data_IF_134919110845
#
_entry.id   IF_134919110845
#
_cell.length_a   1.000
_cell.length_b   1.000
_cell.length_c   1.000
_cell.angle_alpha   90.00
_cell.angle_beta   90.00
_cell.angle_gamma   90.00
#
_symmetry.space_group_name_H-M   'P 1'
#
loop_
_entity.id
_entity.type
_entity.pdbx_description
1 polymer ?
#
# COMPACT_ATOMS: atom_id res chain seq x y z
N UNK A 1 -36.85 9.35 -52.75
CA UNK A 1 -35.85 8.42 -52.80
C UNK A 1 -34.22 8.60 -52.60
N UNK A 2 -33.76 9.80 -52.58
CA UNK A 2 -32.23 10.59 -52.95
C UNK A 2 -31.99 10.79 -50.79
N UNK A 3 -32.76 11.01 -49.86
CA UNK A 3 -32.60 11.58 -48.83
C UNK A 3 -31.99 9.84 -47.86
N UNK A 4 -32.52 8.93 -48.59
CA UNK A 4 -32.55 7.65 -47.55
C UNK A 4 -31.38 6.88 -48.17
N UNK A 5 -30.72 7.10 -49.30
CA UNK A 5 -29.73 6.62 -49.79
C UNK A 5 -28.19 7.16 -49.75
N UNK A 6 -28.76 8.50 -49.17
CA UNK A 6 -27.31 9.83 -49.30
C UNK A 6 -27.19 9.59 -47.84
N UNK A 7 -27.89 8.93 -46.70
CA UNK A 7 -27.72 8.58 -45.42
C UNK A 7 -26.87 7.16 -44.91
N UNK A 8 -27.63 6.26 -46.24
CA UNK A 8 -26.55 4.98 -46.34
C UNK A 8 -25.50 5.51 -46.89
N UNK A 9 -25.47 5.71 -47.50
CA UNK A 9 -23.61 6.32 -48.23
C UNK A 9 -22.69 6.76 -47.07
N UNK A 10 -23.48 7.49 -46.50
CA UNK A 10 -22.61 8.71 -45.14
C UNK A 10 -22.25 7.68 -44.43
N UNK A 11 -23.47 6.34 -43.76
CA UNK A 11 -22.67 5.64 -42.96
C UNK A 11 -22.17 4.54 -43.09
N UNK A 12 -22.26 4.18 -44.41
CA UNK A 12 -21.25 3.41 -44.90
C UNK A 12 -19.83 3.72 -44.73
N UNK A 13 -19.95 5.08 -45.29
CA UNK A 13 -18.35 5.64 -45.32
C UNK A 13 -17.86 5.87 -44.08
N UNK A 14 -18.74 6.35 -43.01
CA UNK A 14 -18.29 6.16 -41.63
C UNK A 14 -17.71 4.83 -41.17
N UNK A 15 -18.61 3.57 -41.66
CA UNK A 15 -18.30 2.39 -40.79
C UNK A 15 -16.59 2.00 -41.98
N UNK A 16 -16.44 2.23 -42.94
CA UNK A 16 -15.23 1.67 -43.67
C UNK A 16 -14.52 2.92 -43.14
N UNK A 17 -14.38 4.38 -42.92
CA UNK A 17 -13.12 4.83 -41.86
C UNK A 17 -12.66 4.39 -40.57
N UNK A 18 -14.04 3.76 -39.92
CA UNK A 18 -13.92 3.41 -38.09
C UNK A 18 -13.00 1.54 -38.24
N UNK A 19 -13.59 1.37 -39.47
CA UNK A 19 -12.32 0.37 -40.35
C UNK A 19 -11.55 -0.03 -40.64
N UNK A 20 -10.94 1.06 -41.25
CA UNK A 20 -9.62 1.43 -41.62
C UNK A 20 -8.87 2.11 -40.32
N UNK A 21 -9.14 2.94 -39.52
CA UNK A 21 -8.74 3.16 -38.35
C UNK A 21 -8.62 1.96 -37.14
N UNK A 22 -9.54 1.32 -37.35
CA UNK A 22 -8.92 0.03 -36.46
C UNK A 22 -8.16 -0.87 -37.34
N UNK A 23 -7.91 -1.15 -38.48
CA UNK A 23 -6.98 -2.12 -38.79
C UNK A 23 -5.63 -1.39 -38.78
N UNK A 24 -5.71 0.18 -38.88
CA UNK A 24 -4.49 0.98 -38.69
C UNK A 24 -4.17 0.49 -36.95
N UNK A 25 -5.07 1.03 -35.83
CA UNK A 25 -4.38 0.76 -34.80
C UNK A 25 -4.12 -0.71 -34.98
N UNK A 26 -4.72 -1.98 -35.29
CA UNK A 26 -4.02 -3.12 -35.10
C UNK A 26 -2.43 -2.90 -35.58
N UNK A 27 -2.43 -2.80 -36.91
CA UNK A 27 -1.12 -2.38 -37.99
C UNK A 27 -0.07 -1.65 -36.72
N UNK A 28 -0.36 -0.54 -36.47
CA UNK A 28 0.19 0.24 -35.80
C UNK A 28 0.34 -0.23 -34.01
N UNK A 29 -0.31 -1.30 -33.23
CA UNK A 29 0.02 -1.87 -32.35
C UNK A 29 1.03 -2.99 -32.26
N UNK A 30 0.87 -3.91 -33.47
CA UNK A 30 2.09 -5.15 -34.10
C UNK A 30 3.41 -4.04 -34.12
N UNK A 31 3.62 -3.37 -34.88
CA UNK A 31 4.82 -3.15 -35.54
C UNK A 31 5.00 -1.81 -34.78
N UNK A 32 4.66 -1.30 -33.44
CA UNK A 32 5.32 -0.11 -32.59
C UNK A 32 5.00 1.06 -33.59
N UNK A 33 3.76 1.52 -34.41
CA UNK A 33 4.17 2.81 -35.49
C UNK A 33 2.93 3.73 -34.46
N UNK A 34 3.38 4.75 -34.45
CA UNK A 34 2.80 6.30 -34.02
C UNK A 34 1.87 5.95 -34.48
N UNK A 35 0.30 6.48 -33.76
CA UNK A 35 0.13 6.80 -32.57
C UNK A 35 0.71 5.73 -31.05
N UNK A 36 0.68 4.59 -31.46
CA UNK A 36 0.60 3.35 -30.87
C UNK A 36 1.36 3.40 -29.35
N UNK A 37 2.76 3.39 -29.64
CA UNK A 37 3.85 3.81 -28.32
C UNK A 37 2.62 4.90 -26.98
N UNK A 38 2.34 6.05 -27.68
CA UNK A 38 1.66 7.29 -27.23
C UNK A 38 0.27 6.79 -26.38
N UNK A 39 -0.50 6.09 -27.22
CA UNK A 39 -1.75 5.38 -26.58
C UNK A 39 -1.50 4.66 -25.86
N UNK A 40 -0.60 3.45 -25.63
CA UNK A 40 -0.09 2.60 -25.49
C UNK A 40 -0.48 2.46 -23.50
N UNK A 41 0.16 3.82 -22.99
CA UNK A 41 -0.09 3.92 -21.76
C UNK A 41 -1.77 4.23 -21.35
N UNK A 42 -2.45 5.43 -21.91
CA UNK A 42 -3.64 5.94 -21.95
C UNK A 42 -4.97 4.38 -22.34
N UNK A 43 -4.42 3.71 -23.30
CA UNK A 43 -5.34 2.34 -23.60
C UNK A 43 -5.15 1.23 -22.30
N UNK A 44 -3.86 1.27 -21.14
CA UNK A 44 -3.28 0.54 -20.25
C UNK A 44 -4.03 0.65 -19.06
N UNK A 45 -3.99 2.33 -19.05
CA UNK A 45 -5.48 2.89 -17.86
C UNK A 45 -6.95 2.90 -17.94
N UNK A 46 -6.92 3.32 -19.30
CA UNK A 46 -8.39 2.90 -19.77
C UNK A 46 -8.95 1.49 -19.42
N UNK A 47 -8.19 0.55 -20.15
CA UNK A 47 -8.14 -0.97 -19.97
C UNK A 47 -8.20 -1.67 -18.25
N UNK A 48 -7.89 -0.70 -17.40
CA UNK A 48 -7.73 -0.73 -16.49
C UNK A 48 -8.98 -0.44 -15.60
N UNK A 49 -9.16 0.82 -15.97
CA UNK A 49 -10.41 1.03 -15.30
C UNK A 49 -11.57 0.49 -16.11
N UNK A 50 -11.47 0.03 -17.29
CA UNK A 50 -12.67 -0.98 -17.57
C UNK A 50 -12.78 -2.45 -16.99
N UNK A 51 -11.59 -2.87 -16.76
CA UNK A 51 -11.50 -3.80 -15.96
C UNK A 51 -12.36 -3.90 -14.52
N UNK A 52 -11.95 -2.57 -13.96
CA UNK A 52 -12.23 -2.56 -12.98
C UNK A 52 -13.82 -1.99 -12.98
N UNK A 53 -14.89 -1.49 -13.96
CA UNK A 53 -16.18 -1.26 -14.30
C UNK A 53 -16.49 -2.77 -14.38
N UNK A 54 -15.63 -3.53 -15.20
CA UNK A 54 -16.27 -5.10 -14.76
C UNK A 54 -16.53 -5.71 -14.15
N UNK A 55 -15.15 -5.66 -13.11
CA UNK A 55 -15.09 -5.83 -11.50
C UNK A 55 -15.85 -5.58 -10.49
N UNK A 56 -16.58 -4.07 -10.79
CA UNK A 56 -17.55 -3.96 -9.89
C UNK A 56 -18.79 -3.94 -10.00
N UNK A 57 -19.17 -4.57 -11.52
CA UNK A 57 -20.55 -5.31 -12.24
C UNK A 57 -20.46 -6.49 -12.16
N UNK A 58 -19.51 -7.17 -11.50
CA UNK A 58 -19.18 -8.97 -11.81
C UNK A 58 -18.98 -9.20 -10.30
N UNK A 59 -18.49 -8.97 -9.75
CA UNK A 59 -17.81 -9.53 -8.21
C UNK A 59 -18.57 -8.45 -6.88
N UNK A 60 -19.28 -9.25 -6.10
CA UNK A 60 -20.33 -8.87 -4.97
C UNK A 60 -19.14 -8.64 -4.03
N UNK A 61 -18.13 -9.13 -4.09
CA UNK A 61 -16.60 -8.67 -2.77
C UNK A 61 -16.59 -7.52 -3.33
N UNK A 62 -16.15 -7.00 -4.74
CA UNK A 62 -15.47 -5.67 -5.05
C UNK A 62 -15.56 -5.04 -5.06
N UNK A 63 -17.20 -4.83 -4.78
CA UNK A 63 -18.03 -3.74 -4.61
C UNK A 63 -17.36 -2.77 -3.58
N UNK A 64 -17.08 -3.43 -2.57
CA UNK A 64 -16.62 -2.43 -1.57
C UNK A 64 -15.21 -2.11 -1.57
N UNK A 65 -14.48 -2.28 -2.22
CA UNK A 65 -13.15 -2.05 -2.72
C UNK A 65 -12.59 -0.46 -2.96
N UNK A 66 -13.84 -0.07 -3.60
CA UNK A 66 -14.08 1.35 -4.51
C UNK A 66 -13.98 2.25 -3.76
N UNK A 67 -14.51 2.26 -2.48
CA UNK A 67 -14.75 3.95 -1.41
C UNK A 67 -13.82 3.90 -0.38
N UNK A 68 -13.05 2.85 0.25
CA UNK A 68 -12.10 2.92 1.37
C UNK A 68 -13.58 2.45 2.69
N UNK A 69 -14.66 1.83 1.89
CA UNK A 69 -15.48 1.62 3.18
C UNK A 69 -15.69 0.08 2.87
N UNK A 70 -16.26 -0.48 3.85
CA UNK A 70 -16.06 -2.18 4.20
C UNK A 70 -17.65 -2.24 4.68
N UNK A 71 -18.48 -3.96 4.17
CA UNK A 71 -19.53 -3.77 4.95
C UNK A 71 -19.10 -4.67 6.07
N UNK A 72 -19.76 -4.07 7.36
CA UNK A 72 -19.46 -4.15 8.57
C UNK A 72 -21.11 -3.74 9.11
N UNK A 73 -21.84 -4.74 9.99
CA UNK A 73 -23.37 -4.82 10.70
C UNK A 73 -22.62 -4.41 11.90
N UNK A 74 -20.97 -4.86 12.33
CA UNK A 74 -21.09 -4.64 13.91
C UNK A 74 -21.47 -3.12 14.92
N UNK A 75 -22.15 -2.98 16.21
CA UNK A 75 -22.54 -2.31 17.04
C UNK A 75 -21.53 -1.67 17.33
N UNK A 76 -20.34 -2.46 17.66
CA UNK A 76 -19.31 -1.55 18.05
C UNK A 76 -19.00 -0.43 17.57
N UNK A 77 -18.49 0.52 18.31
CA UNK A 77 -18.02 1.73 17.65
C UNK A 77 -17.13 2.53 19.07
N UNK A 78 -16.49 3.44 17.79
CA UNK A 78 -15.31 4.55 19.19
C UNK A 78 -14.40 3.17 19.97
N UNK A 79 -13.60 3.72 21.28
CA UNK A 79 -12.95 2.45 21.56
C UNK A 79 -13.37 2.32 23.02
N UNK A 80 -12.62 0.61 22.94
CA UNK A 80 -13.32 -0.25 23.86
C UNK A 80 -12.09 -0.65 25.03
N UNK A 81 -12.06 -0.23 26.19
CA UNK A 81 -10.59 -0.80 26.78
C UNK A 81 -11.18 -1.77 27.63
N UNK A 82 -11.04 -3.16 26.76
CA UNK A 82 -11.08 -4.51 28.01
C UNK A 82 -10.18 -4.69 29.42
N UNK A 83 -8.89 -4.32 29.23
CA UNK A 83 -8.17 -4.44 30.55
C UNK A 83 -7.00 -3.07 30.45
N UNK A 84 -7.27 -2.47 31.48
CA UNK A 84 -6.15 -0.74 31.10
C UNK A 84 -5.06 -0.79 31.94
N UNK A 85 -5.08 -1.77 32.68
CA UNK A 85 -4.03 -2.03 33.31
C UNK A 85 -2.76 -3.36 32.50
N UNK A 86 -3.19 -3.77 31.08
CA UNK A 86 -2.53 -4.22 30.18
C UNK A 86 -2.35 -3.64 28.73
N UNK A 87 -3.28 -2.37 28.87
CA UNK A 87 -3.00 -1.66 27.70
C UNK A 87 -1.35 -0.82 28.59
N UNK A 88 -1.13 -0.79 26.82
CA UNK A 88 0.10 0.68 26.41
C UNK A 88 -0.25 1.77 26.52
N UNK A 89 0.36 2.26 27.40
CA UNK A 89 0.15 4.05 27.52
C UNK A 89 0.74 4.97 26.14
N UNK A 90 0.11 6.06 25.82
CA UNK A 90 0.10 6.76 24.75
C UNK A 90 -1.14 6.95 24.11
N UNK A 91 -0.65 7.55 22.91
CA UNK A 91 -1.36 8.27 22.04
C UNK A 91 -1.62 7.27 20.80
N UNK A 92 -2.71 7.29 20.26
CA UNK A 92 -2.57 6.78 18.79
C UNK A 92 -2.96 7.28 17.73
N UNK A 93 -1.98 7.49 16.75
CA UNK A 93 -1.98 8.32 15.19
C UNK A 93 -2.71 6.46 14.15
N UNK A 94 -3.59 7.61 13.85
CA UNK A 94 -4.65 6.63 12.79
C UNK A 94 -4.91 7.56 11.43
N UNK A 95 -4.52 6.72 10.52
CA UNK A 95 -4.49 7.35 9.14
C UNK A 95 -5.97 6.69 8.66
N UNK A 96 -6.72 7.52 8.50
CA UNK A 96 -7.86 7.33 8.31
C UNK A 96 -8.55 6.68 6.66
N UNK A 97 -10.32 6.36 6.52
CA UNK A 97 -10.20 6.37 4.94
C UNK A 97 -10.84 7.63 4.27
N UNK A 98 -9.65 8.93 4.36
CA UNK A 98 -9.60 9.97 3.93
C UNK A 98 -7.77 10.33 3.50
N UNK A 99 -7.40 11.64 2.82
CA UNK A 99 -6.81 12.08 2.60
C UNK A 99 -6.20 13.15 4.44
N UNK A 100 -6.44 12.29 5.62
CA UNK A 100 -6.60 12.69 6.55
C UNK A 100 -5.95 11.87 7.44
N UNK A 101 -5.21 12.74 8.91
CA UNK A 101 -4.57 11.16 10.42
C UNK A 101 -5.20 11.86 11.36
N UNK A 102 -5.74 11.02 12.16
CA UNK A 102 -5.82 11.97 13.37
C UNK A 102 -4.69 11.44 14.85
N UNK A 103 -4.46 11.85 15.45
CA UNK A 103 -4.52 11.29 17.11
C UNK A 103 -5.16 11.55 18.22
N UNK A 104 -5.17 10.17 18.46
CA UNK A 104 -6.30 10.19 19.44
C UNK A 104 -5.89 9.52 20.95
N UNK A 105 -6.52 9.59 22.01
CA UNK A 105 -5.95 9.01 23.60
C UNK A 105 -6.52 7.89 23.17
N UNK A 106 -6.70 7.15 24.86
CA UNK A 106 -7.11 5.80 24.26
C UNK A 106 -8.43 5.34 25.04
N UNK A 107 -9.42 6.80 25.01
CA UNK A 107 -11.01 7.04 24.77
C UNK A 107 -11.03 6.93 23.45
N UNK A 108 -10.46 6.72 22.73
CA UNK A 108 -10.98 7.47 21.43
C UNK A 108 -11.53 8.97 21.23
N UNK A 109 -10.99 10.02 21.97
CA UNK A 109 -11.03 11.34 21.71
C UNK A 109 -9.83 11.87 20.98
N UNK A 110 -10.28 12.35 19.83
CA UNK A 110 -9.16 13.14 18.66
C UNK A 110 -8.77 13.87 19.72
N UNK A 111 -7.28 14.21 20.30
CA UNK A 111 -6.44 14.87 20.72
C UNK A 111 -5.35 16.43 19.46
N UNK A 112 -5.36 15.78 18.09
CA UNK A 112 -5.27 16.38 16.81
C UNK A 112 -5.25 15.79 15.82
N UNK A 113 -5.86 16.52 14.51
CA UNK A 113 -6.05 15.75 13.59
C UNK A 113 -4.99 16.79 12.34
N UNK A 114 -4.41 16.08 11.49
CA UNK A 114 -3.90 16.39 9.92
C UNK A 114 -4.91 16.05 9.12
N UNK A 115 -5.44 16.91 8.02
CA UNK A 115 -5.84 16.65 6.75
C UNK A 115 -5.34 17.69 5.48
N UNK A 116 -5.19 17.18 4.48
CA UNK A 116 -4.98 17.41 3.41
C UNK A 116 -5.26 17.57 1.89
N UNK A 117 -6.42 18.14 1.42
CA UNK A 117 -7.34 17.91 -0.01
C UNK A 117 -5.85 17.33 -0.87
N UNK A 118 -5.53 16.44 -1.60
CA UNK A 118 -5.08 16.61 -2.82
C UNK A 118 -4.60 17.52 -3.33
N UNK A 119 -5.89 18.32 -4.36
CA UNK A 119 -5.42 19.53 -4.66
C UNK A 119 -4.80 20.70 -4.78
N UNK A 120 -5.10 20.67 -3.23
CA UNK A 120 -4.46 22.39 -2.41
C UNK A 120 -2.97 21.40 -2.05
N UNK A 121 -2.51 20.66 -2.27
CA UNK A 121 -0.75 19.93 -2.59
C UNK A 121 -0.45 20.34 -3.61
N UNK A 122 -1.19 19.82 -4.41
CA UNK A 122 -0.51 19.51 -5.93
C UNK A 122 -1.46 20.20 -7.35
N UNK A 123 -0.21 19.99 -7.79
CA UNK A 123 -1.16 21.08 -9.05
C UNK A 123 -1.75 19.72 -9.65
N UNK A 124 -2.87 20.59 -11.22
CA UNK A 124 -2.65 19.65 -11.53
C UNK A 124 -2.28 19.06 -13.28
N UNK A 125 -1.18 19.81 -13.42
CA UNK A 125 0.22 19.08 -14.20
C UNK A 125 1.04 18.27 -13.52
N UNK A 126 0.87 18.03 -12.17
CA UNK A 126 1.52 17.06 -11.89
C UNK A 126 0.57 15.20 -11.67
N UNK A 127 -0.31 15.55 -11.81
CA UNK A 127 -0.81 14.25 -12.20
C UNK A 127 -2.18 14.58 -13.59
N UNK A 128 -1.52 15.03 -14.21
CA UNK A 128 -2.50 15.37 -15.95
C UNK A 128 -2.81 13.85 -16.45
N UNK A 129 -1.64 12.84 -16.19
CA UNK A 129 -1.66 11.80 -16.96
C UNK A 129 -2.67 10.57 -16.27
N UNK A 130 -3.25 10.91 -15.23
CA UNK A 130 -4.20 10.20 -14.39
C UNK A 130 -5.19 10.89 -13.25
N UNK A 131 -5.93 11.16 -13.97
CA UNK A 131 -7.27 12.44 -13.67
C UNK A 131 -7.98 11.25 -12.11
N UNK A 132 -8.28 12.67 -11.56
CA UNK A 132 -8.72 11.70 -9.84
C UNK A 132 -9.97 12.14 -9.84
N UNK A 133 -10.76 11.10 -8.67
CA UNK A 133 -11.46 11.02 -8.06
C UNK A 133 -10.96 11.78 -7.07
N UNK A 134 -11.19 12.68 -6.49
CA UNK A 134 -10.67 13.04 -4.77
C UNK A 134 -11.43 12.51 -3.63
N UNK A 135 -12.10 11.63 -4.10
CA UNK A 135 -12.87 10.51 -3.13
C UNK A 135 -12.08 9.18 -3.17
N UNK A 136 -11.35 8.93 -3.83
CA UNK A 136 -10.63 7.82 -4.03
C UNK A 136 -8.97 7.27 -3.41
N UNK A 137 -8.60 8.64 -2.75
CA UNK A 137 -7.66 9.43 -2.61
C UNK A 137 -7.45 9.25 -0.82
N UNK A 138 -6.02 8.56 -0.56
CA UNK A 138 -6.07 8.45 1.48
C UNK A 138 -4.24 8.40 1.65
N UNK A 139 -4.09 8.71 2.45
CA UNK A 139 -3.16 8.06 3.08
C UNK A 139 -2.87 6.86 3.55
N UNK A 140 -1.88 5.76 2.89
CA UNK A 140 -1.39 4.58 3.38
C UNK A 140 -1.13 4.50 4.69
N UNK A 141 -0.01 5.22 4.40
CA UNK A 141 1.13 5.42 5.70
C UNK A 141 0.93 6.82 5.80
N UNK A 142 1.24 7.34 7.57
CA UNK A 142 1.64 8.08 8.12
C UNK A 142 2.58 8.26 9.20
N UNK A 143 3.53 9.14 8.81
CA UNK A 143 4.66 9.25 10.34
C UNK A 143 4.45 10.76 10.74
N UNK A 144 3.92 10.62 12.38
CA UNK A 144 4.29 11.76 13.40
C UNK A 144 5.75 12.29 13.83
N UNK A 145 5.96 13.29 13.18
CA UNK A 145 7.45 13.73 13.89
C UNK A 145 7.03 14.21 15.41
N UNK A 146 8.18 14.34 15.91
CA UNK A 146 8.12 15.00 17.81
C UNK A 146 7.31 16.42 17.70
N UNK A 147 7.48 17.53 16.94
CA UNK A 147 7.41 18.92 16.70
C UNK A 147 5.90 18.73 15.92
N UNK A 148 5.27 17.98 15.94
CA UNK A 148 3.75 17.89 15.26
C UNK A 148 3.55 18.28 13.63
N UNK A 149 4.86 17.71 13.09
CA UNK A 149 5.02 17.78 11.71
C UNK A 149 4.62 16.44 11.09
N UNK A 150 3.96 16.05 9.90
CA UNK A 150 3.39 14.61 9.50
C UNK A 150 3.74 14.78 8.06
N UNK A 151 4.68 13.63 7.94
CA UNK A 151 4.82 12.63 6.80
C UNK A 151 3.83 12.11 6.17
N UNK A 152 2.79 12.19 5.32
CA UNK A 152 2.03 11.56 4.16
C UNK A 152 2.28 10.37 3.47
N UNK A 153 2.03 9.34 2.72
CA UNK A 153 1.87 8.96 1.51
C UNK A 153 0.63 8.33 0.83
N UNK A 154 0.08 9.04 -0.42
CA UNK A 154 -0.97 9.26 -1.40
C UNK A 154 -0.89 8.26 -2.29
N UNK A 155 -2.16 6.84 -1.38
CA UNK A 155 -2.53 6.10 -2.41
C UNK A 155 -4.01 6.60 -2.86
N UNK A 156 -4.16 5.83 -4.14
CA UNK A 156 -5.42 5.86 -4.87
C UNK A 156 -5.78 4.21 -4.95
N UNK A 157 -7.28 4.52 -4.71
CA UNK A 157 -7.72 2.87 -4.34
C UNK A 157 -7.85 2.41 -5.93
N UNK A 158 -7.56 1.21 -7.05
CA UNK A 158 -8.78 0.69 -7.96
C UNK A 158 -7.64 1.13 -9.10
N UNK A 159 -6.68 2.53 -8.79
CA UNK A 159 -6.71 3.07 -9.98
C UNK A 159 -4.91 2.69 -10.32
N UNK A 160 -3.83 2.26 -11.88
CA UNK A 160 -3.07 2.14 -11.85
C UNK A 160 -2.39 2.99 -12.83
N UNK A 161 -1.12 3.94 -12.29
CA UNK A 161 -0.14 2.86 -10.61
C UNK A 161 -1.30 3.59 -10.05
N UNK A 162 -1.35 2.95 -8.65
CA UNK A 162 -1.85 3.27 -7.40
C UNK A 162 -0.49 4.89 -6.54
N UNK A 163 0.39 4.95 -7.04
CA UNK A 163 0.53 5.97 -6.31
C UNK A 163 0.65 7.25 -6.60
N UNK A 164 0.51 8.15 -5.87
CA UNK A 164 0.01 9.84 -6.15
C UNK A 164 1.36 10.55 -5.15
N UNK A 165 2.64 9.94 -4.57
CA UNK A 165 2.85 10.51 -3.85
C UNK A 165 3.06 10.84 -2.27
N UNK A 166 4.06 11.95 -1.74
CA UNK A 166 4.08 12.37 -0.28
C UNK A 166 3.91 13.77 -0.04
N UNK A 167 3.20 13.79 0.89
CA UNK A 167 3.09 15.43 1.27
C UNK A 167 3.81 15.60 2.81
N UNK A 168 4.54 16.92 3.03
CA UNK A 168 5.10 16.53 4.52
C UNK A 168 4.27 18.23 4.87
N UNK A 169 3.26 17.81 5.83
CA UNK A 169 2.40 18.77 6.82
C UNK A 169 3.05 19.33 8.08
N UNK A 170 2.69 20.50 8.41
CA UNK A 170 3.47 21.11 9.71
C UNK A 170 2.06 20.50 10.59
N UNK A 171 2.42 20.86 11.93
CA UNK A 171 0.93 20.49 12.88
C UNK A 171 0.19 21.23 12.50
N UNK A 172 -0.49 22.03 11.74
CA UNK A 172 -1.68 22.99 11.37
C UNK A 172 -1.73 22.39 9.86
N UNK A 173 -1.42 21.34 9.30
CA UNK A 173 -1.75 20.60 8.10
C UNK A 173 -1.68 21.90 7.21
N UNK A 174 -0.31 22.74 7.13
CA UNK A 174 0.25 23.65 6.38
C UNK A 174 1.28 22.66 5.34
N UNK A 175 1.46 22.65 4.02
CA UNK A 175 2.08 21.91 3.49
C UNK A 175 3.50 22.66 3.34
N UNK A 176 4.56 21.89 3.52
CA UNK A 176 6.14 22.19 4.18
C UNK A 176 6.91 22.20 2.55
N UNK A 177 6.37 20.57 2.17
CA UNK A 177 6.28 20.09 0.79
C UNK A 177 6.05 18.81 0.11
N UNK A 178 6.25 18.75 -1.28
CA UNK A 178 5.67 17.94 -1.69
C UNK A 178 6.31 16.90 -2.65
N UNK A 179 6.57 15.70 -2.57
CA UNK A 179 7.21 14.89 -3.85
C UNK A 179 6.32 14.19 -4.69
N UNK A 180 6.66 14.69 -6.21
CA UNK A 180 5.33 14.43 -7.33
C UNK A 180 5.61 12.75 -7.92
N UNK A 181 6.61 12.49 -7.71
CA UNK A 181 6.52 11.04 -8.23
C UNK A 181 5.07 9.97 -7.54
N UNK A 182 5.21 9.24 -8.58
CA UNK A 182 4.26 7.98 -7.48
C UNK A 182 4.26 7.21 -6.54
N UNK A 183 4.56 7.99 -5.62
CA UNK A 183 5.42 6.90 -4.28
C UNK A 183 4.00 6.56 -3.71
N UNK A 184 3.85 5.17 -3.31
CA UNK A 184 3.10 4.21 -2.74
C UNK A 184 3.16 3.61 -1.59
N UNK A 185 2.14 3.55 -0.87
CA UNK A 185 2.17 2.54 -0.09
C UNK A 185 2.59 2.79 1.55
N UNK A 186 4.16 3.05 1.11
CA UNK A 186 4.90 2.69 2.35
C UNK A 186 6.48 3.65 2.24
N UNK A 187 6.92 4.02 3.42
CA UNK A 187 8.41 4.51 3.62
C UNK A 187 9.02 4.34 5.02
N UNK A 188 10.30 4.37 4.79
CA UNK A 188 10.98 4.48 5.87
C UNK A 188 12.09 5.40 5.86
N UNK A 189 12.83 5.63 6.70
CA UNK A 189 13.36 6.71 7.51
C UNK A 189 14.92 6.11 7.80
N UNK A 190 16.37 6.80 6.85
CA UNK A 190 17.42 6.34 7.77
C UNK A 190 18.32 7.33 8.78
N UNK A 191 18.77 7.38 9.68
CA UNK A 191 19.49 8.28 10.59
C UNK A 191 19.69 9.66 10.13
N UNK A 192 19.82 9.74 8.80
CA UNK A 192 20.14 11.19 8.56
C UNK A 192 18.46 11.81 8.12
N UNK A 193 17.90 11.78 8.27
CA UNK A 193 16.34 11.63 8.07
C UNK A 193 16.03 11.64 6.51
N UNK A 194 16.81 10.81 5.71
CA UNK A 194 16.31 10.39 4.01
C UNK A 194 15.46 9.41 3.90
N UNK A 195 14.56 9.83 3.49
CA UNK A 195 13.23 9.26 3.03
C UNK A 195 12.97 8.02 2.35
N UNK A 196 13.19 6.75 2.18
CA UNK A 196 13.18 5.59 1.55
C UNK A 196 11.65 5.10 1.33
N UNK A 197 10.98 5.31 -0.40
CA UNK A 197 9.74 4.87 -0.56
C UNK A 197 9.77 4.08 -1.80
N UNK A 198 8.52 3.82 -2.73
CA UNK A 198 8.58 2.73 -3.34
C UNK A 198 7.88 3.73 -4.17
N UNK A 199 8.30 3.53 -5.20
CA UNK A 199 7.63 4.20 -6.78
C UNK A 199 7.53 3.50 -7.88
N UNK A 200 5.97 3.62 -8.91
CA UNK A 200 5.35 2.69 -9.58
C UNK A 200 5.58 3.55 -10.99
N UNK A 201 6.66 3.22 -11.87
CA UNK A 201 6.48 3.42 -13.52
C UNK A 201 5.61 2.32 -14.79
N UNK A 202 5.72 3.05 -15.59
CA UNK A 202 5.21 2.21 -16.79
C UNK A 202 6.31 1.57 -17.32
N UNK A 203 6.68 0.28 -17.34
CA UNK A 203 7.26 -0.30 -18.13
C UNK A 203 7.10 -0.43 -19.53
N UNK A 204 7.71 0.24 -20.53
CA UNK A 204 7.32 0.03 -22.01
C UNK A 204 8.61 -0.79 -23.06
N UNK A 205 9.21 -1.54 -22.59
CA UNK A 205 10.62 -2.25 -22.87
C UNK A 205 10.64 -3.76 -22.03
N UNK A 206 10.65 -4.83 -22.86
CA UNK A 206 10.47 -5.98 -22.34
C UNK A 206 11.68 -6.07 -21.20
N UNK A 207 11.36 -6.64 -20.14
CA UNK A 207 12.00 -7.22 -19.31
C UNK A 207 12.73 -8.45 -18.94
N UNK A 208 13.40 -9.78 -19.16
CA UNK A 208 13.13 -11.03 -19.08
C UNK A 208 11.72 -11.53 -19.75
N UNK A 209 10.88 -12.19 -18.85
CA UNK A 209 9.99 -12.84 -20.09
C UNK A 209 8.56 -11.73 -19.64
N UNK A 210 8.56 -10.81 -18.55
CA UNK A 210 7.77 -9.39 -18.23
C UNK A 210 7.74 -8.52 -19.97
N UNK A 211 6.60 -9.09 -20.80
CA UNK A 211 5.95 -7.89 -21.80
C UNK A 211 5.24 -6.47 -21.32
N UNK A 212 5.64 -5.90 -22.41
CA UNK A 212 4.99 -4.68 -22.22
C UNK A 212 3.45 -4.42 -21.96
N UNK A 213 2.54 -3.33 -21.98
CA UNK A 213 3.08 -2.49 -20.73
C UNK A 213 2.92 -3.71 -19.72
N UNK A 214 3.94 -3.13 -18.54
CA UNK A 214 4.08 -3.51 -16.95
C UNK A 214 3.91 -2.59 -16.10
N UNK A 215 3.66 -2.45 -15.05
CA UNK A 215 4.14 -1.72 -13.89
C UNK A 215 5.72 -2.13 -13.05
N UNK A 216 6.35 -1.49 -13.41
CA UNK A 216 7.80 -1.49 -12.44
C UNK A 216 8.06 -0.58 -11.33
N UNK A 217 8.33 -1.66 -10.43
CA UNK A 217 8.53 -0.72 -9.13
C UNK A 217 9.79 -0.67 -8.86
N UNK A 218 10.41 1.15 -8.17
CA UNK A 218 11.46 1.38 -7.90
C UNK A 218 11.55 1.59 -6.30
N UNK A 219 13.01 1.71 -5.62
CA UNK A 219 13.36 2.16 -4.55
C UNK A 219 13.79 3.86 -4.73
N UNK A 220 13.00 4.71 -3.89
CA UNK A 220 14.05 6.13 -4.27
C UNK A 220 14.03 6.81 -2.88
N UNK A 221 15.23 7.16 -2.81
CA UNK A 221 15.80 8.11 -1.42
C UNK A 221 15.56 9.66 -1.82
N UNK A 222 14.82 10.22 -0.75
CA UNK A 222 13.70 11.29 -0.96
C UNK A 222 14.75 12.32 0.20
N UNK A 223 15.27 13.33 0.03
CA UNK A 223 15.50 14.28 0.90
C UNK A 223 14.69 14.67 2.25
N UNK A 224 14.62 14.31 3.32
CA UNK A 224 13.53 14.56 3.79
C UNK A 224 13.25 15.68 4.61
N UNK A 225 13.72 16.70 4.38
CA UNK A 225 13.84 18.36 4.43
C UNK A 225 13.41 18.79 3.05
N UNK A 226 13.75 18.42 2.40
CA UNK A 226 13.52 19.72 1.15
C UNK A 226 12.76 18.66 0.27
N UNK A 227 12.41 17.35 0.29
CA UNK A 227 11.43 16.76 -0.53
C UNK A 227 12.04 16.34 -1.70
N UNK A 228 13.38 16.40 -2.09
CA UNK A 228 13.68 16.38 -3.27
C UNK A 228 14.36 15.20 -3.61
N UNK A 229 14.01 14.22 -4.83
CA UNK A 229 14.67 13.07 -4.66
C UNK A 229 16.21 13.39 -4.84
N UNK A 230 16.79 12.25 -4.36
CA UNK A 230 18.19 11.96 -4.07
C UNK A 230 18.92 10.89 -5.36
N UNK A 231 18.05 9.45 -5.13
CA UNK A 231 18.48 9.03 -5.87
C UNK A 231 17.37 7.40 -6.33
N UNK A 232 17.45 6.71 -7.36
CA UNK A 232 16.34 5.65 -7.91
C UNK A 232 17.14 4.91 -8.20
N UNK A 233 16.41 3.89 -8.12
CA UNK A 233 16.83 2.06 -8.76
C UNK A 233 15.45 1.42 -9.20
N UNK A 234 15.35 0.75 -10.51
CA UNK A 234 14.71 -0.19 -10.74
C UNK A 234 15.00 -1.40 -9.53
N UNK A 235 13.73 -1.97 -9.27
CA UNK A 235 13.40 -3.68 -8.27
C UNK A 235 13.78 -4.53 -9.46
N UNK A 236 13.37 -4.34 -10.46
CA UNK A 236 13.24 -5.49 -11.27
C UNK A 236 14.48 -5.53 -11.92
N UNK A 237 15.54 -4.42 -12.24
CA UNK A 237 16.82 -4.37 -12.49
C UNK A 237 17.25 -5.00 -11.72
N UNK A 238 17.53 -5.00 -10.09
CA UNK A 238 17.99 -4.90 -9.12
C UNK A 238 18.35 -6.88 -8.84
N UNK A 239 17.21 -7.32 -9.40
CA UNK A 239 16.32 -8.68 -9.25
C UNK A 239 17.17 -9.45 -10.48
N UNK A 240 17.18 -8.83 -12.00
CA UNK A 240 17.66 -9.09 -12.64
C UNK A 240 19.12 -9.48 -12.39
N UNK A 241 20.26 -8.12 -11.85
CA UNK A 241 21.63 -8.31 -12.15
C UNK A 241 21.68 -8.93 -10.73
N UNK A 242 20.93 -10.00 -9.78
CA UNK A 242 21.45 -10.79 -8.70
C UNK A 242 21.73 -12.25 -9.01
N UNK A 243 22.05 -12.68 -8.14
CA UNK A 243 22.21 -14.55 -8.78
C UNK A 243 20.72 -14.75 -8.45
N UNK A 244 19.87 -14.19 -7.77
CA UNK A 244 18.13 -14.66 -8.42
C UNK A 244 17.57 -14.26 -9.62
N UNK A 245 18.53 -13.87 -10.11
CA UNK A 245 18.03 -13.63 -11.77
C UNK A 245 17.05 -14.56 -12.01
N UNK A 246 17.53 -16.00 -11.97
CA UNK A 246 16.45 -17.07 -12.84
C UNK A 246 14.95 -17.28 -11.90
N UNK A 247 15.28 -16.61 -10.79
CA UNK A 247 13.46 -16.56 -10.15
C UNK A 247 12.71 -15.58 -10.51
N UNK A 248 13.29 -14.43 -11.42
CA UNK A 248 12.71 -13.14 -11.79
C UNK A 248 12.52 -13.60 -13.11
N UNK A 249 13.79 -14.35 -14.00
CA UNK A 249 12.86 -14.79 -15.64
C UNK A 249 12.21 -16.15 -15.49
N UNK A 250 11.39 -16.27 -14.44
CA UNK A 250 10.33 -17.56 -14.18
C UNK A 250 9.28 -16.34 -14.09
N UNK A 251 8.52 -15.41 -14.32
CA UNK A 251 7.69 -14.16 -14.07
C UNK A 251 7.34 -13.99 -15.31
N UNK A 252 6.11 -13.54 -15.76
CA UNK A 252 5.54 -13.18 -16.82
C UNK A 252 4.48 -11.64 -16.91
N UNK A 253 4.25 -11.32 -17.88
CA UNK A 253 3.20 -10.20 -17.74
C UNK A 253 1.50 -10.66 -17.11
N UNK A 254 1.64 -10.55 -16.16
CA UNK A 254 -0.23 -10.86 -15.28
C UNK A 254 -0.99 -9.97 -15.74
N UNK A 255 -2.72 -10.40 -15.87
CA UNK A 255 -3.32 -9.96 -16.39
C UNK A 255 -3.12 -8.89 -15.94
N UNK A 256 -3.37 -8.27 -14.62
CA UNK A 256 -3.15 -6.84 -14.49
C UNK A 256 -2.08 -5.81 -14.83
N UNK A 257 -1.08 -6.27 -15.32
CA UNK A 257 -0.05 -5.67 -15.57
C UNK A 257 1.34 -5.58 -14.88
N UNK A 258 0.68 -6.12 -13.64
CA UNK A 258 1.68 -5.82 -12.13
C UNK A 258 2.14 -7.13 -11.51
N UNK A 259 3.50 -7.32 -11.69
CA UNK A 259 4.41 -9.02 -11.33
C UNK A 259 4.47 -8.57 -9.96
N UNK A 260 4.94 -7.72 -9.25
CA UNK A 260 5.62 -7.91 -7.99
C UNK A 260 4.84 -7.23 -6.94
N UNK A 261 3.78 -6.07 -7.21
CA UNK A 261 3.01 -5.39 -5.83
C UNK A 261 3.77 -5.05 -4.90
N UNK A 262 5.35 -4.60 -5.08
CA UNK A 262 5.15 -3.94 -3.72
C UNK A 262 4.92 -2.77 -2.68
N UNK A 263 4.54 -3.63 -1.50
CA UNK A 263 3.79 -3.12 -0.71
C UNK A 263 4.63 -2.41 0.81
N UNK A 264 6.04 -3.11 1.01
CA UNK A 264 6.56 -2.78 1.95
C UNK A 264 8.02 -2.14 1.68
N UNK A 265 8.44 -1.35 2.28
CA UNK A 265 9.87 -0.81 2.22
C UNK A 265 10.47 -0.90 3.61
N UNK A 266 11.90 -1.40 4.44
CA UNK A 266 11.92 -0.98 5.53
C UNK A 266 13.33 -0.99 5.33
N UNK A 267 14.22 -0.33 6.08
CA UNK A 267 15.33 -0.29 6.95
C UNK A 267 16.15 -1.04 7.84
N UNK A 268 17.20 -1.88 7.00
CA UNK A 268 17.30 -3.09 8.22
C UNK A 268 18.25 -1.91 9.20
N UNK A 269 17.96 -1.88 10.63
CA UNK A 269 18.63 -1.13 11.53
C UNK A 269 19.59 -2.11 12.28
N UNK A 270 20.76 -1.75 12.71
CA UNK A 270 22.03 -2.26 13.68
C UNK A 270 21.63 -3.50 14.11
N UNK A 271 20.80 -3.56 14.89
CA UNK A 271 20.41 -4.43 15.97
C UNK A 271 19.70 -5.50 15.37
N UNK A 272 19.14 -5.54 14.56
CA UNK A 272 18.41 -6.62 13.92
C UNK A 272 18.85 -7.09 12.92
N UNK A 273 20.16 -6.86 12.16
CA UNK A 273 21.23 -7.50 11.16
C UNK A 273 21.96 -8.19 12.22
N UNK A 274 22.64 -7.28 13.36
CA UNK A 274 23.16 -8.30 14.30
C UNK A 274 22.59 -9.74 14.74
N UNK A 275 21.33 -10.04 15.06
CA UNK A 275 20.88 -10.39 15.52
C UNK A 275 20.19 -11.39 14.48
N UNK A 276 19.56 -11.12 13.62
CA UNK A 276 18.70 -12.30 12.50
C UNK A 276 20.19 -12.87 11.81
N UNK A 277 21.34 -12.93 11.79
CA UNK A 277 22.62 -13.21 11.28
C UNK A 277 22.17 -13.67 9.83
N UNK A 278 21.51 -13.31 8.75
CA UNK A 278 21.31 -13.29 7.54
C UNK A 278 22.79 -13.37 6.76
N UNK A 279 23.12 -13.97 5.89
CA UNK A 279 24.17 -13.86 4.98
C UNK A 279 24.28 -12.97 4.38
N UNK A 280 25.48 -11.61 4.31
CA UNK A 280 25.87 -10.98 3.52
C UNK A 280 24.46 -9.47 3.96
N UNK A 281 23.37 -9.66 4.11
CA UNK A 281 22.54 -8.70 4.63
C UNK A 281 23.51 -8.05 5.87
N UNK A 282 23.40 -6.37 6.39
CA UNK A 282 24.04 -5.35 6.75
C UNK A 282 22.97 -4.32 7.28
N UNK A 283 23.13 -3.32 8.42
CA UNK A 283 22.36 -2.51 8.48
C UNK A 283 22.41 -1.48 7.08
N UNK A 284 21.31 -1.08 7.07
CA UNK A 284 21.14 0.19 5.58
C UNK A 284 20.83 -0.92 4.54
N UNK A 285 21.01 -1.90 4.51
CA UNK A 285 19.79 -2.48 3.37
C UNK A 285 18.69 -2.96 3.40
N UNK A 286 18.02 -2.98 2.85
CA UNK A 286 16.50 -2.59 2.24
C UNK A 286 15.48 -3.60 2.36
N UNK A 287 14.78 -4.27 3.35
CA UNK A 287 13.74 -5.38 3.17
C UNK A 287 12.72 -4.99 2.38
N UNK A 288 12.31 -5.53 1.21
CA UNK A 288 11.00 -5.00 0.72
C UNK A 288 10.13 -6.06 0.49
N UNK A 289 8.86 -5.82 0.60
CA UNK A 289 7.85 -6.84 0.52
C UNK A 289 7.35 -7.00 -0.90
N UNK A 290 7.11 -8.30 -1.56
CA UNK A 290 6.46 -8.23 -3.19
C UNK A 290 5.30 -9.23 -3.45
N UNK A 291 4.17 -8.41 -2.79
CA UNK A 291 3.14 -9.16 -2.61
C UNK A 291 2.29 -10.30 -3.48
N UNK A 292 2.52 -10.38 -4.95
CA UNK A 292 2.22 -10.79 -5.89
C UNK A 292 2.46 -11.97 -5.68
N UNK A 293 4.36 -12.33 -5.71
CA UNK A 293 5.25 -13.38 -5.53
C UNK A 293 4.88 -14.17 -3.95
N UNK A 294 4.35 -13.21 -3.31
CA UNK A 294 4.39 -14.10 -1.36
C UNK A 294 6.02 -13.97 -1.43
N UNK A 295 6.77 -13.10 -1.84
CA UNK A 295 7.67 -13.07 -0.75
C UNK A 295 8.74 -11.88 -0.54
N UNK A 296 9.70 -11.64 0.06
CA UNK A 296 10.43 -10.86 0.30
C UNK A 296 12.10 -10.55 0.41
N UNK A 297 12.48 -9.43 -0.11
CA UNK A 297 13.50 -9.24 -0.39
C UNK A 297 14.20 -8.67 0.56
N UNK A 298 15.57 -8.33 -0.48
CA UNK A 298 16.82 -7.77 0.92
C UNK A 298 17.93 -7.20 -0.51
N UNK A 299 17.75 -5.71 -0.15
CA UNK A 299 18.45 -5.10 -1.82
C UNK A 299 19.65 -4.25 -0.70
N UNK A 300 21.10 -4.36 -1.48
CA UNK A 300 22.07 -3.23 -1.27
C UNK A 300 21.48 -2.19 -1.59
N UNK A 301 20.94 -1.10 -1.26
CA UNK A 301 20.62 0.12 -2.15
C UNK A 301 21.57 1.10 -3.19
N UNK A 302 23.15 0.72 -2.66
CA UNK A 302 24.30 1.35 -3.19
C UNK A 302 24.57 0.61 -4.44
N UNK A 303 24.87 -0.84 -4.28
CA UNK A 303 25.08 -1.97 -5.28
C UNK A 303 24.22 -1.95 -6.12
N UNK A 304 22.42 -1.68 -5.72
CA UNK A 304 21.30 -1.84 -6.92
C UNK A 304 21.03 -3.29 -7.25
N UNK A 305 21.17 -4.47 -6.03
CA UNK A 305 21.50 -5.81 -6.26
C UNK A 305 20.67 -6.31 -5.51
N UNK A 306 19.52 -7.42 -5.47
CA UNK A 306 18.74 -8.12 -4.34
C UNK A 306 19.97 -9.05 -3.84
N UNK A 307 20.16 -9.55 -2.21
CA UNK A 307 20.94 -10.03 -1.76
C UNK A 307 20.89 -11.85 -1.16
N UNK A 308 19.39 -11.20 -1.11
CA UNK A 308 18.36 -12.02 -0.14
C UNK A 308 16.91 -12.37 -0.71
N UNK A 309 16.26 -13.44 -1.38
CA UNK A 309 15.05 -13.38 -2.04
C UNK A 309 14.52 -15.05 -1.30
N UNK A 310 13.31 -14.77 -0.70
CA UNK A 310 12.25 -15.50 0.23
C UNK A 310 11.06 -15.58 -0.11
N UNK A 311 10.62 -16.55 -0.63
CA UNK A 311 9.24 -17.10 -0.62
C UNK A 311 8.84 -17.86 0.75
N UNK A 312 7.97 -17.31 1.53
CA UNK A 312 7.53 -17.84 2.99
C UNK A 312 5.97 -18.80 3.23
N UNK A 313 5.88 -18.91 4.18
CA UNK A 313 4.77 -19.59 4.76
C UNK A 313 3.28 -18.58 4.50
N UNK A 314 3.35 -17.47 4.60
CA UNK A 314 2.87 -16.60 4.19
C UNK A 314 2.36 -16.05 2.87
N UNK A 315 0.93 -15.47 2.90
CA UNK A 315 0.19 -15.44 1.32
C UNK A 315 0.07 -13.87 1.65
N UNK A 316 0.06 -12.85 0.35
CA UNK A 316 -0.06 -11.95 0.33
C UNK A 316 0.06 -10.67 1.16
N UNK A 317 1.12 -10.80 1.78
CA UNK A 317 1.40 -10.16 2.95
C UNK A 317 1.72 -9.00 3.38
N UNK A 318 1.61 -7.81 4.20
CA UNK A 318 1.83 -6.99 4.18
C UNK A 318 2.86 -6.32 5.67
N UNK A 319 3.44 -5.13 5.56
CA UNK A 319 3.69 -4.59 6.85
C UNK A 319 4.97 -5.78 7.59
N UNK A 320 6.16 -6.11 6.88
CA UNK A 320 6.91 -6.96 8.19
C UNK A 320 8.01 -5.59 8.57
N UNK A 321 7.62 -5.82 9.75
CA UNK A 321 8.64 -4.98 10.52
C UNK A 321 9.71 -5.73 11.21
N UNK A 322 10.83 -5.16 11.80
CA UNK A 322 12.32 -5.75 12.43
C UNK A 322 11.76 -5.74 13.75
N UNK A 323 11.83 -7.08 14.86
CA UNK A 323 12.23 -7.07 16.22
C UNK A 323 13.73 -6.73 16.54
N UNK A 324 14.14 -6.05 17.62
CA UNK A 324 15.37 -6.19 18.18
C UNK A 324 15.99 -7.48 18.54
N UNK A 325 14.72 -8.83 18.41
CA UNK A 325 15.97 -10.04 18.83
C UNK A 325 16.07 -11.09 16.91
N UNK A 326 15.97 -10.20 15.93
CA UNK A 326 16.53 -10.45 14.98
C UNK A 326 15.36 -11.38 13.98
N UNK A 327 13.97 -11.19 14.33
CA UNK A 327 12.22 -11.87 13.84
C UNK A 327 12.11 -10.84 13.40
N UNK A 328 10.56 -11.13 12.22
CA UNK A 328 10.06 -10.50 11.46
C UNK A 328 8.28 -10.56 12.10
N UNK A 329 7.82 -9.28 12.70
CA UNK A 329 6.90 -9.23 12.49
C UNK A 329 6.33 -8.97 11.13
N UNK A 330 4.70 -9.89 11.08
CA UNK A 330 4.13 -9.77 10.12
C UNK A 330 3.07 -9.98 9.73
N UNK A 331 1.88 -8.96 8.79
CA UNK A 331 0.94 -9.42 8.42
C UNK A 331 0.53 -10.28 7.53
N UNK A 332 0.38 -11.35 7.04
CA UNK A 332 -0.22 -12.24 6.75
C UNK A 332 -1.59 -12.41 6.42
N UNK A 333 -2.24 -11.93 5.41
CA UNK A 333 -3.58 -11.82 4.97
C UNK A 333 -4.38 -13.04 4.48
N UNK A 334 -3.63 -13.62 4.13
CA UNK A 334 -4.32 -14.92 3.54
C UNK A 334 -3.90 -16.26 4.00
N UNK A 335 -2.37 -16.46 4.73
CA UNK A 335 -2.08 -17.21 5.02
C UNK A 335 -2.60 -18.46 5.86
N UNK A 336 -3.66 -17.69 6.48
CA UNK A 336 -4.36 -19.25 6.93
C UNK A 336 -4.98 -20.00 6.66
N UNK A 337 -4.70 -21.44 6.88
CA UNK A 337 -5.49 -22.38 6.14
C UNK A 337 -6.88 -22.75 6.35
N UNK A 338 -7.91 -23.28 5.76
CA UNK A 338 -9.21 -23.34 6.09
C UNK A 338 -10.14 -22.89 5.56
N UNK A 339 -9.86 -21.90 5.34
CA UNK A 339 -10.51 -20.84 4.14
C UNK A 339 -10.58 -20.80 2.69
N UNK A 340 -11.55 -20.64 2.09
CA UNK A 340 -11.51 -21.03 0.51
C UNK A 340 -10.80 -19.84 -0.11
N UNK A 341 -10.63 -18.91 0.93
CA UNK A 341 -9.77 -17.53 -0.04
C UNK A 341 -8.46 -17.60 1.01
N UNK A 342 -8.05 -18.03 1.97
CA UNK A 342 -7.05 -17.68 3.04
C UNK A 342 -8.01 -17.10 4.01
N UNK A 343 -7.31 -16.76 4.95
CA UNK A 343 -7.88 -15.81 6.70
C UNK A 343 -6.64 -15.33 7.15
N UNK A 344 -6.62 -14.01 7.46
CA UNK A 344 -5.90 -12.84 7.70
C UNK A 344 -4.77 -13.76 9.31
N UNK A 345 -3.66 -13.39 9.50
CA UNK A 345 -2.67 -13.90 11.07
C UNK A 345 -2.01 -13.07 11.07
N UNK A 346 -1.93 -12.41 12.25
CA UNK A 346 -0.10 -11.63 12.42
C UNK A 346 0.80 -12.97 12.77
N UNK A 347 2.28 -12.72 12.46
CA UNK A 347 3.89 -13.73 12.60
C UNK A 347 4.35 -13.22 13.42
N UNK A 348 5.09 -14.00 13.81
CA UNK A 348 6.35 -13.30 14.35
C UNK A 348 7.33 -14.60 13.75
N UNK A 349 8.01 -14.29 13.34
CA UNK A 349 8.83 -15.57 12.37
C UNK A 349 10.62 -15.20 12.24
N UNK A 350 11.35 -16.02 12.00
CA UNK A 350 12.83 -16.02 11.66
C UNK A 350 12.55 -16.32 10.37
N UNK A 351 12.92 -15.08 9.97
CA UNK A 351 12.74 -14.98 8.07
C UNK A 351 13.52 -16.00 7.34
N UNK A 352 14.22 -16.52 8.33
CA UNK A 352 15.15 -17.33 7.33
C UNK A 352 14.60 -19.27 7.16
N UNK A 353 14.68 -19.13 8.23
CA UNK A 353 13.38 -20.82 9.32
C UNK A 353 12.58 -20.88 8.68
N UNK A 354 11.81 -19.82 8.64
CA UNK A 354 10.59 -19.46 8.84
C UNK A 354 9.65 -20.19 10.02
N UNK A 355 10.16 -20.42 11.23
CA UNK A 355 9.74 -21.01 12.03
C UNK A 355 9.03 -19.73 12.78
N UNK A 356 7.72 -20.11 13.33
CA UNK A 356 6.49 -19.54 14.28
C UNK A 356 6.89 -19.08 16.02
N UNK A 357 7.77 -18.05 15.70
CA UNK A 357 7.45 -17.93 17.56
C UNK A 357 6.51 -17.13 18.27
N UNK A 358 5.63 -16.55 17.56
CA UNK A 358 4.23 -15.99 18.11
C UNK A 358 3.00 -16.29 16.98
N UNK A 359 1.80 -16.37 17.18
CA UNK A 359 0.81 -15.87 15.94
C UNK A 359 -0.78 -15.18 16.83
N UNK A 360 -0.58 -15.00 15.97
CA UNK A 360 -2.48 -14.03 16.40
C UNK A 360 -3.58 -14.33 15.00
N UNK A 361 -4.60 -14.85 14.85
CA UNK A 361 -5.32 -15.23 14.35
C UNK A 361 -6.83 -14.99 14.72
N UNK A 362 -6.97 -13.74 15.84
CA UNK A 362 -8.18 -13.95 16.24
C UNK A 362 -8.93 -14.96 17.87
N UNK A 363 -9.77 -14.26 18.42
CA UNK A 363 -9.98 -14.99 19.88
C UNK A 363 -11.18 -15.56 20.11
N UNK A 364 -12.31 -15.79 19.47
CA UNK A 364 -13.42 -16.60 18.94
C UNK A 364 -14.07 -16.27 17.79
N UNK A 365 -14.87 -17.56 17.27
CA UNK A 365 -15.80 -17.77 16.14
C UNK A 365 -16.56 -16.00 16.18
N UNK A 366 -17.02 -15.43 17.08
CA UNK A 366 -17.81 -14.14 17.32
C UNK A 366 -16.94 -13.24 16.83
N UNK A 367 -15.24 -13.18 17.21
CA UNK A 367 -14.71 -12.45 16.83
C UNK A 367 -13.41 -12.11 15.86
N UNK A 368 -14.27 -12.56 14.48
CA UNK A 368 -13.07 -13.10 13.84
C UNK A 368 -12.31 -11.80 12.90
N UNK A 369 -10.68 -12.58 13.26
CA UNK A 369 -9.87 -11.12 12.38
C UNK A 369 -9.64 -11.51 11.25
N UNK A 370 -9.73 -10.62 10.32
CA UNK A 370 -9.57 -10.77 9.09
C UNK A 370 -9.46 -9.22 8.24
N UNK A 371 -8.32 -9.38 7.79
CA UNK A 371 -8.16 -8.13 6.36
C UNK A 371 -7.96 -8.71 5.42
N UNK A 372 -8.25 -9.32 4.09
CA UNK A 372 -7.88 -10.23 3.08
C UNK A 372 -7.05 -8.96 1.81
N UNK A 373 -6.63 -7.64 2.41
CA UNK A 373 -5.33 -6.74 1.79
C UNK A 373 -5.67 -5.71 3.12
N UNK A 374 -4.42 -5.22 2.96
CA UNK A 374 -3.54 -4.18 3.46
C UNK A 374 -3.38 -4.65 4.77
N UNK A 375 -3.38 -4.25 6.23
CA UNK A 375 -3.43 -3.91 7.44
C UNK A 375 -1.82 -3.69 7.50
N UNK A 376 -2.14 -3.18 9.01
CA UNK A 376 -0.75 -3.24 9.47
C UNK A 376 -0.63 -3.36 11.28
N UNK A 377 0.87 -3.75 11.65
CA UNK A 377 1.15 -3.91 12.91
C UNK A 377 2.00 -3.28 13.25
N UNK A 378 2.09 -3.38 14.79
CA UNK A 378 3.44 -2.19 15.52
C UNK A 378 3.53 -3.36 16.92
N UNK A 379 4.11 -4.14 17.48
CA UNK A 379 4.96 -4.63 18.23
C UNK A 379 5.40 -3.01 19.66
N UNK A 380 4.43 -3.19 20.74
CA UNK A 380 4.61 -2.44 21.55
C UNK A 380 5.66 -2.58 22.64
N UNK A 381 5.96 -1.43 23.32
CA UNK A 381 7.43 -1.64 24.45
C UNK A 381 6.68 -3.02 25.73
N UNK A 382 5.86 -2.90 26.35
CA UNK A 382 4.97 -3.37 26.91
C UNK A 382 5.05 -5.07 26.35
N UNK A 383 5.60 -5.58 25.06
CA UNK A 383 5.01 -6.52 24.88
C UNK A 383 3.81 -6.96 23.87
N UNK A 384 3.01 -6.01 23.91
CA UNK A 384 1.60 -6.23 23.16
C UNK A 384 1.79 -5.85 21.66
N UNK A 385 1.13 -6.38 20.86
CA UNK A 385 0.89 -6.50 19.30
C UNK A 385 -0.38 -4.58 19.31
N UNK A 386 -0.37 -4.20 18.37
CA UNK A 386 -1.04 -2.91 18.05
C UNK A 386 -1.01 -3.63 16.52
N UNK A 387 -2.56 -3.88 15.91
CA UNK A 387 -2.94 -4.61 15.10
C UNK A 387 -3.44 -3.53 14.29
N UNK A 388 -3.90 -3.33 12.84
CA UNK A 388 -4.53 -2.50 11.76
C UNK A 388 -5.51 -3.30 11.20
N UNK A 389 -6.45 -4.34 11.65
CA UNK A 389 -7.35 -4.64 10.69
C UNK A 389 -8.13 -4.06 10.01
N UNK A 390 -7.16 -3.53 8.59
CA UNK A 390 -8.38 -2.24 7.80
C UNK A 390 -9.02 -2.30 7.28
N UNK A 391 -9.62 -3.52 6.82
CA UNK A 391 -11.11 -3.19 6.23
C UNK A 391 -12.49 -3.47 7.16
N UNK A 392 -11.86 -3.57 8.55
CA UNK A 392 -13.12 -4.04 9.26
C UNK A 392 -12.99 -2.48 10.04
N UNK A 393 -12.48 -1.47 9.66
CA UNK A 393 -12.07 -0.29 10.02
C UNK A 393 -11.78 -0.28 11.86
N UNK A 394 -11.29 -1.24 11.93
CA UNK A 394 -10.49 -1.89 13.72
C UNK A 394 -9.22 -1.97 13.77
N UNK A 395 -9.20 -1.19 15.06
CA UNK A 395 -7.73 -1.53 15.83
C UNK A 395 -7.99 -2.08 17.03
N UNK A 396 -6.45 -2.71 17.49
CA UNK A 396 -6.40 -4.05 18.18
C UNK A 396 -4.95 -4.25 18.70
N UNK A 397 -5.55 -3.44 20.30
CA UNK A 397 -3.92 -3.90 21.21
C UNK A 397 -4.15 -5.75 21.98
N UNK A 398 -3.33 -6.52 21.23
CA UNK A 398 -3.21 -7.94 21.57
C UNK A 398 -2.08 -7.76 22.75
N UNK A 399 -2.37 -8.88 23.81
CA UNK A 399 -1.49 -9.58 24.69
C UNK A 399 -0.41 -10.47 24.00
N UNK A 400 0.63 -10.70 25.02
CA UNK A 400 1.49 -12.00 23.88
C UNK A 400 0.56 -13.39 23.51
N UNK A 401 -0.56 -12.96 25.22
CA UNK A 401 -1.05 -14.60 24.98
C UNK A 401 -2.27 -14.63 24.18
N UNK A 402 -2.72 -13.69 23.42
CA UNK A 402 -3.69 -12.99 22.17
C UNK A 402 -5.09 -12.89 22.94
N UNK A 403 -4.90 -12.42 24.17
CA UNK A 403 -6.21 -11.51 24.83
C UNK A 403 -6.50 -10.15 24.09
N UNK A 404 -7.39 -9.89 23.86
CA UNK A 404 -7.57 -8.21 23.61
C UNK A 404 -7.41 -7.30 24.50
N UNK A 405 -6.37 -6.02 24.93
CA UNK A 405 -6.38 -5.45 25.93
C UNK A 405 -7.28 -4.06 25.66
N UNK A 406 -6.79 -4.07 24.17
CA UNK A 406 -7.69 -2.47 23.93
C UNK A 406 -8.57 -2.71 22.42
N UNK A 407 -9.62 -1.95 21.89
CA UNK A 407 -10.08 -1.90 20.64
C UNK A 407 -10.51 -0.84 20.26
N UNK A 408 -10.46 -0.47 18.90
CA UNK A 408 -10.76 0.85 18.44
C UNK A 408 -11.79 0.62 17.04
N UNK A 409 -13.10 1.26 16.79
CA UNK A 409 -14.14 0.95 16.06
C UNK A 409 -14.17 2.47 15.11
N UNK A 410 -13.55 2.50 14.26
CA UNK A 410 -13.79 3.73 13.24
C UNK A 410 -15.64 4.35 13.31
N UNK A 411 -16.29 5.67 13.83
CA UNK A 411 -17.21 5.61 13.64
C UNK A 411 -17.66 6.14 12.55
N UNK A 412 -16.59 6.47 11.99
CA UNK A 412 -17.37 6.18 10.32
C UNK A 412 -18.17 5.96 9.99
N UNK A 413 -19.52 5.76 9.61
CA UNK A 413 -20.52 4.70 8.63
C UNK A 413 -21.32 5.63 7.50
N UNK A 414 -21.61 4.33 6.65
CA UNK A 414 -21.98 4.65 5.32
C UNK A 414 -23.33 3.66 5.56
N UNK A 415 -24.00 4.04 4.34
CA UNK A 415 -25.20 2.94 3.78
C UNK A 415 -25.38 3.06 2.23
N UNK A 416 -24.68 1.60 1.97
CA UNK A 416 -25.03 1.34 0.10
C UNK A 416 -25.99 0.34 -0.29
N UNK A 417 -26.81 0.50 -0.77
CA UNK A 417 -27.93 -0.59 -1.23
C UNK A 417 -27.98 -1.52 0.07
N UNK A 418 -28.91 -0.42 0.97
CA UNK A 418 -29.13 -1.23 2.28
C UNK A 418 -27.78 -1.94 3.00
N UNK A 419 -27.06 -2.18 2.95
CA UNK A 419 -25.79 -2.82 3.80
C UNK A 419 -24.97 -1.44 4.38
N UNK A 420 -25.00 -2.10 5.26
CA UNK A 420 -24.00 -1.17 6.31
C UNK A 420 -22.82 -0.78 6.02
N UNK A 421 -21.87 -0.25 6.32
CA UNK A 421 -20.75 0.07 5.69
C UNK A 421 -19.94 0.97 7.13
N UNK A 422 -18.60 0.51 7.07
CA UNK A 422 -17.56 1.11 7.85
C UNK A 422 -16.30 1.78 7.07
N UNK A 423 -15.84 3.48 7.71
CA UNK A 423 -14.60 3.59 7.07
C UNK A 423 -13.30 2.84 7.29
N UNK A 424 -12.50 1.87 6.75
CA UNK A 424 -11.51 1.55 6.73
C UNK A 424 -10.30 2.44 7.62
N UNK A 425 -9.15 1.67 7.87
CA UNK A 425 -7.66 2.58 8.65
C UNK A 425 -6.78 2.00 8.15
N UNK A 426 -6.01 2.65 7.68
CA UNK A 426 -4.95 1.65 7.00
C UNK A 426 -3.33 1.32 7.21
N UNK A 427 -3.29 2.72 8.71
CA UNK A 427 -2.54 2.05 9.37
C UNK A 427 -2.76 2.80 11.10
N UNK A 428 -2.38 2.34 12.06
CA UNK A 428 -2.24 3.12 13.44
C UNK A 428 -0.36 2.76 14.14
N UNK A 429 -0.53 3.72 14.88
CA UNK A 429 0.92 3.77 15.76
C UNK A 429 0.72 4.15 16.97
N UNK A 430 0.74 3.55 18.17
CA UNK A 430 1.07 4.09 19.65
C UNK A 430 2.92 4.36 19.76
N UNK A 431 2.17 6.14 20.13
CA UNK A 431 3.01 7.31 20.29
C UNK A 431 3.17 7.72 22.18
N UNK A 432 4.30 6.96 22.32
CA UNK A 432 4.02 7.94 23.46
C UNK A 432 3.89 9.35 23.88
N UNK A 433 2.99 9.74 25.14
CA UNK A 433 3.17 11.67 24.95
C UNK A 433 3.89 12.11 24.65
N UNK A 434 4.93 12.05 25.92
CA UNK A 434 6.38 12.46 25.96
C UNK A 434 7.09 12.59 24.66
N UNK A 435 7.29 12.02 23.84
CA UNK A 435 7.62 12.01 22.56
C UNK A 435 7.36 13.46 21.89
N UNK A 436 6.15 13.47 22.35
CA UNK A 436 5.63 14.98 21.24
C UNK A 436 5.48 16.27 21.75
N UNK A 437 6.48 16.69 21.74
CA UNK A 437 6.61 18.08 22.13
C UNK A 437 5.87 19.51 21.63
N UNK A 438 4.91 19.26 20.76
CA UNK A 438 4.15 20.12 20.01
C UNK A 438 2.67 20.22 20.99
N UNK A 439 2.90 19.14 21.90
CA UNK A 439 1.24 19.04 22.66
C UNK A 439 1.75 19.62 24.22
N UNK A 440 3.02 20.66 24.55
CA UNK A 440 3.39 20.73 25.49
C UNK A 440 2.77 22.23 25.26
N UNK A 441 3.10 22.94 23.98
CA UNK A 441 3.06 24.59 23.46
C UNK A 441 1.66 24.74 23.30
#
# INVERSE_FOLDING_TARGET
MSSLLHKAYIATLICCLLFLAFIYGVVSAIFHLAPAPDIRIHAVNAYGHLAYIYEDLTDTKNQYTSTMWFEDASEPSGAIIHNATAMQPGLTLVSKNATAAVLMDSLGNIVHQWQCDFASAFDEDDFAAFPQQPDMLHWHRTHLYPNGDLLANHDYVNHYPYGYGLVKLDKNSQVIWKYTGTAHHDFDFDSQGNIYTLVQEIGTTPIGNIQPPYIEDFAVVIDGVTGQEKRRFSIFRALKNSPYRSVFDRWQTTRHSEVTHTNAIRLIPPDWATAAHIPRAKAGDLLISLRNPNALIIVDPIEQQVIWYGEGIWKQQHDPDFLPNGRLLLFDNQGLRGHPFGQSRILEIDLFTHEIYWEYKGTSTDQIFDSWIRGAQQRLPNGNTLITESQRGRLLEVTPSGEIAWEYYNPDRASYQGKPLRGMMTQAQRIPQDALSFLEN
#
